data_IF_256180522506
#
_entry.id   IF_256180522506
#
_cell.length_a   1.000
_cell.length_b   1.000
_cell.length_c   1.000
_cell.angle_alpha   90.00
_cell.angle_beta   90.00
_cell.angle_gamma   90.00
#
_symmetry.space_group_name_H-M   'P 1'
#
loop_
_entity.id
_entity.type
_entity.pdbx_description
1 polymer ?
#
# COMPACT_ATOMS: atom_id res chain seq x y z
N UNK A 1 -24.23 1.46 -5.40
CA UNK A 1 -22.89 0.88 -4.94
C UNK A 1 -22.12 0.71 -6.02
N UNK A 2 -21.36 1.81 -6.53
CA UNK A 2 -20.14 1.77 -7.53
C UNK A 2 -18.86 0.77 -6.76
N UNK A 3 -19.01 -0.64 -6.97
CA UNK A 3 -17.59 -1.35 -6.74
C UNK A 3 -16.57 -1.17 -7.28
N UNK A 4 -15.43 -1.00 -7.16
CA UNK A 4 -14.41 -1.25 -7.64
C UNK A 4 -14.06 -1.69 -8.68
N UNK A 5 -13.79 -0.93 -9.84
CA UNK A 5 -13.48 -1.36 -11.39
C UNK A 5 -12.22 -0.89 -11.43
N UNK A 6 -10.88 -1.04 -10.56
CA UNK A 6 -9.83 -0.56 -10.87
C UNK A 6 -8.66 -1.82 -10.06
N UNK A 7 -8.74 -2.42 -11.28
CA UNK A 7 -7.56 -3.37 -10.77
C UNK A 7 -7.25 -4.54 -13.00
N UNK A 8 -6.83 -3.34 -13.43
CA UNK A 8 -6.61 -4.29 -15.31
C UNK A 8 -4.98 -4.36 -14.88
N UNK A 9 -4.68 -5.58 -14.05
CA UNK A 9 -3.58 -5.95 -13.98
C UNK A 9 -3.05 -6.94 -15.74
N UNK A 10 -2.62 -5.80 -16.43
CA UNK A 10 -2.05 -6.14 -17.72
C UNK A 10 -1.05 -6.93 -18.04
N UNK A 11 -1.37 -8.25 -18.19
CA UNK A 11 -0.79 -9.45 -19.08
C UNK A 11 -1.59 -9.93 -19.88
N UNK A 12 -2.18 -9.49 -20.84
CA UNK A 12 -2.73 -9.85 -22.23
C UNK A 12 -3.54 -8.67 -22.73
N UNK A 13 -2.96 -9.26 -24.72
CA UNK A 13 -3.14 -7.61 -25.55
C UNK A 13 -4.58 -8.26 -25.49
N UNK A 14 -5.13 -6.58 -25.68
CA UNK A 14 -6.66 -6.54 -25.92
C UNK A 14 -6.73 -4.94 -26.70
N UNK A 15 -7.21 -4.97 -27.77
CA UNK A 15 -7.32 -3.45 -28.86
C UNK A 15 -8.40 -2.90 -28.00
N UNK A 16 -8.01 -1.42 -28.24
CA UNK A 16 -8.40 -0.01 -27.03
C UNK A 16 -9.65 0.03 -27.54
N UNK A 17 -10.44 0.51 -26.30
CA UNK A 17 -11.10 2.00 -25.98
C UNK A 17 -11.14 2.02 -24.37
N UNK A 18 -10.87 3.68 -24.28
CA UNK A 18 -10.61 3.99 -22.98
C UNK A 18 -12.03 4.39 -22.40
N UNK A 19 -12.56 3.48 -21.05
CA UNK A 19 -13.86 3.75 -20.50
C UNK A 19 -13.45 4.49 -19.40
N UNK A 20 -14.86 5.57 -19.09
CA UNK A 20 -14.68 6.58 -18.30
C UNK A 20 -14.43 5.97 -16.81
N UNK A 21 -13.69 6.90 -16.21
CA UNK A 21 -13.53 6.95 -14.82
C UNK A 21 -14.76 7.06 -13.62
N UNK A 22 -15.03 6.12 -12.72
CA UNK A 22 -16.63 6.51 -11.83
C UNK A 22 -15.65 7.03 -10.75
N UNK A 23 -15.03 8.10 -10.10
CA UNK A 23 -15.00 8.37 -8.80
C UNK A 23 -15.93 8.89 -8.51
N UNK A 24 -16.57 8.45 -7.24
CA UNK A 24 -17.52 9.50 -6.46
C UNK A 24 -18.16 11.24 -6.70
N UNK A 25 -18.58 11.76 -7.26
CA UNK A 25 -18.74 13.43 -7.71
C UNK A 25 -18.11 14.39 -5.79
N UNK A 26 -17.91 13.21 -5.17
CA UNK A 26 -18.06 14.29 -3.71
C UNK A 26 -16.63 14.38 -3.97
N UNK A 27 -15.79 14.23 -4.33
CA UNK A 27 -14.45 14.53 -4.18
C UNK A 27 -13.36 14.57 -5.41
N UNK A 28 -14.03 15.77 -5.82
CA UNK A 28 -13.57 16.85 -7.24
C UNK A 28 -12.99 17.49 -6.88
N UNK A 29 -11.52 18.34 -6.10
CA UNK A 29 -11.12 19.24 -6.24
C UNK A 29 -10.88 19.46 -7.73
N UNK A 30 -11.91 21.31 -7.72
CA UNK A 30 -11.99 21.47 -8.72
C UNK A 30 -10.28 22.51 -8.89
N UNK A 31 -9.13 22.47 -9.99
CA UNK A 31 -8.04 22.66 -10.38
C UNK A 31 -8.71 22.98 -11.25
N UNK A 32 -9.17 24.55 -11.23
CA UNK A 32 -8.69 25.42 -12.74
C UNK A 32 -7.60 26.10 -12.82
N UNK A 33 -6.90 25.70 -14.21
CA UNK A 33 -6.28 26.20 -14.31
C UNK A 33 -6.14 26.35 -16.00
N UNK A 34 -6.34 27.48 -16.37
CA UNK A 34 -7.11 27.36 -17.86
C UNK A 34 -5.58 27.95 -18.52
N UNK A 35 -5.16 27.13 -19.92
CA UNK A 35 -4.31 27.16 -20.60
C UNK A 35 -4.97 26.99 -21.65
N UNK A 36 -4.74 28.14 -22.82
CA UNK A 36 -5.49 28.17 -24.01
C UNK A 36 -4.19 27.69 -25.16
N UNK A 37 -4.31 27.22 -26.43
CA UNK A 37 -3.81 27.15 -27.48
C UNK A 37 -2.75 25.62 -27.64
N UNK A 38 -2.66 25.10 -28.96
CA UNK A 38 -2.87 25.50 -30.21
C UNK A 38 -2.72 24.25 -31.16
N UNK A 39 -3.49 24.09 -31.53
CA UNK A 39 -3.03 22.79 -32.66
C UNK A 39 -2.04 23.51 -33.64
N UNK A 40 -1.14 22.14 -33.82
CA UNK A 40 -0.16 21.94 -35.19
C UNK A 40 0.27 20.86 -35.85
N UNK A 41 -0.35 19.67 -36.59
CA UNK A 41 0.31 18.53 -36.96
C UNK A 41 1.64 18.92 -37.81
N UNK A 42 2.48 18.20 -37.45
CA UNK A 42 3.83 17.91 -38.21
C UNK A 42 4.50 16.56 -38.62
N UNK A 43 4.22 15.67 -39.49
CA UNK A 43 4.59 14.45 -40.06
C UNK A 43 6.43 14.83 -40.03
N UNK A 44 7.28 13.44 -39.28
CA UNK A 44 8.52 13.49 -40.31
C UNK A 44 8.74 12.35 -39.65
N UNK A 45 9.11 11.39 -40.58
CA UNK A 45 10.28 10.08 -40.63
C UNK A 45 11.59 10.14 -40.10
N UNK A 46 12.73 8.77 -39.72
CA UNK A 46 13.82 8.81 -39.48
C UNK A 46 13.76 8.09 -38.56
N UNK A 47 14.34 7.15 -37.72
CA UNK A 47 15.37 6.28 -38.95
C UNK A 47 16.81 6.50 -38.19
N UNK A 48 17.08 5.50 -37.40
CA UNK A 48 18.57 5.09 -36.73
C UNK A 48 18.41 4.56 -35.47
N UNK A 49 19.37 3.72 -34.65
CA UNK A 49 20.59 3.00 -35.06
C UNK A 49 21.07 2.15 -34.10
N UNK A 50 21.39 0.93 -34.39
CA UNK A 50 21.49 -0.01 -33.20
C UNK A 50 23.27 0.82 -32.82
N UNK A 51 23.92 0.39 -31.56
CA UNK A 51 25.02 0.76 -31.01
C UNK A 51 24.91 -0.25 -29.87
N UNK A 52 25.64 -1.63 -30.59
CA UNK A 52 26.27 -2.47 -29.16
C UNK A 52 27.90 -1.53 -28.52
N UNK A 53 27.81 -1.71 -27.46
CA UNK A 53 28.58 -1.24 -26.38
C UNK A 53 29.30 -2.01 -25.76
N UNK A 54 30.11 -2.98 -25.60
CA UNK A 54 30.82 -3.89 -24.84
C UNK A 54 31.45 -3.11 -23.68
N UNK A 55 31.58 -3.31 -22.63
CA UNK A 55 32.24 -2.57 -21.39
C UNK A 55 33.12 -3.96 -20.69
N UNK A 56 34.06 -4.66 -21.32
CA UNK A 56 34.66 -5.70 -20.13
C UNK A 56 35.34 -4.75 -19.38
N UNK A 57 35.48 -4.71 -17.63
CA UNK A 57 36.57 -4.02 -16.90
C UNK A 57 36.33 -4.91 -15.68
N UNK A 58 37.17 -5.39 -15.43
CA UNK A 58 37.42 -6.69 -14.38
C UNK A 58 38.64 -5.61 -13.46
N UNK A 59 38.49 -5.45 -12.84
CA UNK A 59 39.90 -4.27 -11.82
C UNK A 59 39.20 -5.35 -10.10
N UNK A 60 39.55 -6.03 -9.75
CA UNK A 60 40.11 -6.66 -8.22
C UNK A 60 40.69 -4.99 -7.52
N UNK A 61 40.50 -4.71 -6.08
CA UNK A 61 41.31 -4.02 -5.16
C UNK A 61 40.19 -4.31 -3.55
N UNK A 62 40.94 -5.25 -2.79
CA UNK A 62 41.95 -4.91 -2.04
C UNK A 62 41.31 -4.37 -0.62
N UNK A 63 41.91 -4.94 0.43
CA UNK A 63 41.30 -5.03 1.83
C UNK A 63 42.19 -3.20 2.64
N UNK A 64 41.22 -2.37 2.57
CA UNK A 64 42.06 -1.91 3.80
C UNK A 64 41.30 -1.80 5.33
N UNK A 65 41.43 -1.52 6.41
CA UNK A 65 40.38 -1.39 7.92
C UNK A 65 40.87 -0.33 8.18
N UNK A 66 39.84 1.07 8.96
CA UNK A 66 40.56 2.14 8.88
C UNK A 66 39.29 2.28 10.43
N UNK A 67 39.84 2.03 11.56
CA UNK A 67 40.20 2.80 13.10
C UNK A 67 40.71 3.91 12.88
N UNK A 68 40.57 5.02 13.51
CA UNK A 68 40.25 5.09 15.06
C UNK A 68 39.06 6.78 15.46
N UNK A 69 39.33 6.53 16.61
CA UNK A 69 39.38 7.42 17.34
C UNK A 69 37.95 8.39 17.60
N UNK A 70 37.68 8.47 18.92
CA UNK A 70 36.87 9.69 19.80
C UNK A 70 37.00 11.26 19.10
N UNK A 71 36.17 11.97 19.72
CA UNK A 71 36.04 13.17 19.68
C UNK A 71 34.33 13.58 20.70
N UNK A 72 34.61 13.34 22.09
CA UNK A 72 34.27 13.63 22.80
C UNK A 72 33.81 15.65 22.60
N UNK A 73 32.71 16.25 22.35
CA UNK A 73 32.39 17.55 22.62
C UNK A 73 31.11 17.98 23.52
N UNK A 74 31.48 18.29 25.10
CA UNK A 74 30.70 18.64 26.20
C UNK A 74 30.99 20.39 25.35
N UNK A 75 29.28 20.75 25.07
CA UNK A 75 29.25 22.12 25.11
C UNK A 75 27.93 22.50 25.88
N UNK A 76 27.64 22.98 26.87
CA UNK A 76 26.72 23.14 27.78
C UNK A 76 26.26 24.76 26.85
N UNK A 77 24.87 25.28 26.67
CA UNK A 77 24.54 26.64 26.63
C UNK A 77 23.14 26.42 27.10
N UNK A 78 23.28 26.59 28.54
CA UNK A 78 22.24 27.69 28.84
C UNK A 78 21.08 28.74 28.68
N UNK A 79 20.53 28.68 27.95
CA UNK A 79 19.64 30.03 27.21
C UNK A 79 18.37 29.97 27.63
N UNK A 80 17.86 30.15 28.94
CA UNK A 80 16.53 30.11 29.33
C UNK A 80 16.09 32.27 28.72
N UNK A 81 15.11 31.81 27.59
CA UNK A 81 14.36 32.39 27.01
C UNK A 81 12.48 32.66 27.84
N UNK A 82 12.81 32.96 28.65
CA UNK A 82 11.05 33.45 29.18
C UNK A 82 10.59 34.40 28.83
N UNK A 83 9.46 33.93 27.57
CA UNK A 83 8.38 34.91 27.08
C UNK A 83 7.39 34.69 27.23
N UNK A 84 7.29 35.53 28.84
CA UNK A 84 5.60 35.90 29.07
C UNK A 84 5.22 37.05 28.05
N UNK A 85 4.31 36.69 27.31
CA UNK A 85 3.67 37.30 26.43
C UNK A 85 2.24 36.87 26.47
N UNK A 86 1.47 37.77 27.04
CA UNK A 86 -0.19 38.28 27.15
C UNK A 86 -0.98 37.61 26.33
N UNK A 87 -1.86 36.60 27.41
CA UNK A 87 -3.25 35.82 27.03
C UNK A 87 -4.29 36.43 26.27
N UNK A 88 -4.26 36.81 24.78
CA UNK A 88 -5.57 37.27 24.57
C UNK A 88 -6.57 36.01 23.87
N UNK A 89 -7.46 35.55 25.19
CA UNK A 89 -8.23 34.42 24.96
C UNK A 89 -9.52 34.73 23.22
N UNK A 90 -8.89 34.74 21.79
CA UNK A 90 -10.13 34.09 21.05
C UNK A 90 -9.87 32.96 21.82
N UNK A 91 -11.59 32.97 21.77
CA UNK A 91 -12.14 31.70 21.90
C UNK A 91 -13.40 31.29 20.79
N UNK A 92 -12.30 30.94 19.65
CA UNK A 92 -12.64 30.03 18.43
C UNK A 92 -12.80 28.78 19.26
N UNK A 93 -14.26 28.63 19.70
CA UNK A 93 -14.65 27.47 19.79
C UNK A 93 -14.50 25.97 18.31
N UNK A 94 -13.58 25.00 18.88
CA UNK A 94 -13.19 24.63 17.49
C UNK A 94 -14.84 23.34 17.48
N UNK A 95 -15.10 23.69 15.88
CA UNK A 95 -16.04 23.19 15.26
C UNK A 95 -15.77 21.45 15.42
N UNK A 96 -15.94 21.15 16.18
CA UNK A 96 -15.57 19.42 16.58
C UNK A 96 -16.28 18.79 15.78
N UNK A 97 -15.93 18.71 14.20
CA UNK A 97 -16.71 17.54 13.20
C UNK A 97 -17.54 17.12 13.58
N UNK A 98 -19.05 16.72 13.85
CA UNK A 98 -19.85 16.13 14.45
C UNK A 98 -19.83 14.74 14.01
N UNK A 99 -19.13 14.37 12.61
CA UNK A 99 -18.47 13.39 12.16
C UNK A 99 -17.85 11.80 13.31
N UNK A 100 -17.37 12.60 14.08
CA UNK A 100 -16.65 12.05 14.94
C UNK A 100 -17.16 11.70 16.29
N UNK A 101 -18.22 11.81 17.07
CA UNK A 101 -18.69 12.31 18.32
C UNK A 101 -19.32 11.16 19.11
N UNK A 102 -20.73 11.09 17.49
CA UNK A 102 -21.40 9.74 18.54
C UNK A 102 -21.69 9.03 17.62
N UNK A 103 -20.82 8.18 17.02
CA UNK A 103 -21.56 6.44 16.57
C UNK A 103 -21.66 5.39 17.93
N UNK A 104 -22.77 5.49 18.07
CA UNK A 104 -23.39 4.27 19.17
C UNK A 104 -22.44 2.74 18.79
N UNK A 105 -21.80 2.19 20.53
CA UNK A 105 -21.27 1.26 19.90
C UNK A 105 -21.76 0.19 19.53
N UNK A 106 -21.79 0.21 18.24
CA UNK A 106 -22.16 -0.80 17.43
C UNK A 106 -21.59 -2.40 17.98
N UNK A 107 -22.61 -3.05 18.13
CA UNK A 107 -22.36 -4.89 18.37
C UNK A 107 -21.26 -5.30 18.00
N UNK A 108 -20.69 -6.18 18.83
CA UNK A 108 -19.11 -7.08 18.52
C UNK A 108 -19.08 -7.37 16.86
N UNK A 109 -20.40 -7.69 16.46
CA UNK A 109 -20.84 -8.41 14.86
C UNK A 109 -19.86 -8.39 14.14
N UNK A 110 -19.36 -6.68 13.99
CA UNK A 110 -18.80 -6.31 12.45
C UNK A 110 -17.07 -6.98 12.76
N UNK A 111 -16.09 -7.08 13.72
CA UNK A 111 -15.46 -7.56 13.50
C UNK A 111 -15.35 -9.52 13.05
N UNK A 112 -16.15 -9.98 13.91
CA UNK A 112 -16.08 -11.61 12.79
C UNK A 112 -16.57 -11.49 11.62
N UNK A 113 -16.90 -9.77 10.96
CA UNK A 113 -17.27 -9.44 9.72
C UNK A 113 -16.07 -9.80 8.84
N UNK A 114 -15.06 -8.17 9.65
CA UNK A 114 -13.73 -8.38 9.08
C UNK A 114 -13.17 -9.44 8.80
N UNK A 115 -12.76 -10.20 10.04
CA UNK A 115 -12.45 -11.53 9.93
C UNK A 115 -12.21 -12.76 8.81
N UNK A 116 -13.49 -12.66 8.47
CA UNK A 116 -14.61 -13.90 7.75
C UNK A 116 -14.12 -13.28 6.59
N UNK A 117 -13.96 -11.84 5.76
CA UNK A 117 -13.35 -11.62 4.40
C UNK A 117 -11.85 -11.62 4.43
N UNK A 118 -10.96 -11.14 5.87
CA UNK A 118 -9.55 -11.73 5.43
C UNK A 118 -9.52 -13.06 5.32
N UNK A 119 -9.96 -13.74 5.75
CA UNK A 119 -9.98 -14.82 5.59
C UNK A 119 -10.12 -15.86 3.98
N UNK A 120 -10.97 -15.26 3.75
CA UNK A 120 -11.39 -15.48 2.33
C UNK A 120 -10.21 -14.89 1.64
N UNK A 121 -9.60 -13.87 1.45
CA UNK A 121 -8.70 -13.59 0.54
C UNK A 121 -7.08 -14.41 1.04
N UNK A 122 -6.75 -14.86 1.80
CA UNK A 122 -5.67 -15.21 2.66
C UNK A 122 -6.40 -16.75 1.74
N UNK A 123 -7.39 -17.87 1.74
CA UNK A 123 -7.69 -18.75 0.93
C UNK A 123 -7.42 -18.50 -0.16
N UNK A 124 -8.20 -17.88 -0.80
CA UNK A 124 -7.67 -17.46 -2.51
C UNK A 124 -6.06 -17.54 -2.87
N UNK A 125 -5.75 -16.77 -1.99
CA UNK A 125 -3.98 -16.78 -2.29
C UNK A 125 -3.51 -18.40 -2.39
N UNK A 126 -4.02 -19.41 -1.13
CA UNK A 126 -3.47 -20.39 -0.89
C UNK A 126 -4.15 -21.23 -1.93
N UNK A 127 -5.05 -20.92 -2.28
CA UNK A 127 -6.07 -21.79 -3.57
C UNK A 127 -4.72 -21.76 -4.86
N UNK A 128 -4.32 -20.48 -4.94
CA UNK A 128 -4.26 -20.36 -6.27
C UNK A 128 -2.27 -20.78 -6.48
N UNK A 129 -1.70 -20.99 -5.34
CA UNK A 129 -0.33 -21.46 -5.29
C UNK A 129 -0.73 -23.21 -5.00
N UNK A 130 -1.26 -23.75 -4.83
CA UNK A 130 -1.49 -25.31 -4.87
C UNK A 130 -2.06 -25.60 -6.18
N UNK A 131 -2.50 -24.74 -6.78
CA UNK A 131 -3.44 -25.06 -8.11
C UNK A 131 -2.20 -24.65 -9.38
N UNK A 132 -1.65 -23.50 -9.19
CA UNK A 132 -0.39 -23.63 -9.92
C UNK A 132 0.99 -23.65 -10.15
N UNK A 133 1.43 -24.25 -8.84
CA UNK A 133 2.40 -24.75 -8.48
C UNK A 133 2.95 -26.01 -7.67
N UNK A 134 1.67 -26.60 -7.50
CA UNK A 134 1.70 -27.74 -6.62
C UNK A 134 2.17 -27.65 -5.11
N UNK A 135 2.05 -26.85 -4.12
CA UNK A 135 2.04 -25.92 -3.42
C UNK A 135 1.95 -26.74 -2.19
N UNK A 136 2.53 -26.99 -1.37
CA UNK A 136 2.17 -27.26 -0.10
C UNK A 136 1.65 -25.98 0.39
N UNK A 137 0.64 -25.79 1.34
CA UNK A 137 0.62 -24.10 2.00
C UNK A 137 0.18 -24.54 3.31
N UNK A 138 0.15 -23.56 4.10
CA UNK A 138 0.22 -23.64 5.41
C UNK A 138 -0.39 -22.06 6.00
N UNK A 139 -1.34 -21.99 6.67
CA UNK A 139 -2.13 -20.41 6.86
C UNK A 139 -2.34 -20.88 8.17
N UNK A 140 -1.52 -19.59 9.23
CA UNK A 140 -1.38 -19.55 10.02
C UNK A 140 -2.07 -17.98 10.54
N UNK A 141 -3.30 -18.04 11.71
CA UNK A 141 -4.74 -16.52 11.75
C UNK A 141 -4.19 -16.08 12.76
N UNK A 142 -4.01 -14.78 12.27
CA UNK A 142 -4.08 -14.00 13.83
C UNK A 142 -5.43 -13.21 13.53
N UNK A 143 -5.36 -12.69 14.82
CA UNK A 143 -6.58 -11.75 15.23
C UNK A 143 -6.48 -9.97 14.34
N UNK A 144 -7.43 -9.43 14.52
CA UNK A 144 -7.52 -8.30 13.82
C UNK A 144 -6.06 -7.47 14.68
N UNK A 145 -5.58 -6.50 14.26
CA UNK A 145 -4.59 -5.64 14.93
C UNK A 145 -3.42 -6.66 14.60
N UNK A 146 -3.41 -8.42 14.63
CA UNK A 146 -2.27 -8.92 14.35
C UNK A 146 -1.80 -9.36 12.91
N UNK A 147 -0.77 -10.28 12.75
CA UNK A 147 -0.57 -10.68 11.94
C UNK A 147 -1.24 -12.52 11.25
N UNK A 148 -1.38 -12.49 9.78
CA UNK A 148 -1.61 -13.73 9.25
C UNK A 148 -0.86 -13.98 8.55
N UNK A 149 -0.04 -15.20 8.27
CA UNK A 149 1.04 -15.95 7.72
C UNK A 149 0.82 -16.44 7.02
N UNK A 150 0.99 -16.81 5.44
CA UNK A 150 0.83 -17.82 4.65
C UNK A 150 2.39 -17.98 4.07
N UNK A 151 2.56 -19.53 4.61
CA UNK A 151 3.68 -20.61 3.99
C UNK A 151 3.15 -21.27 3.13
N UNK A 152 4.03 -21.14 1.69
CA UNK A 152 3.93 -22.04 1.00
C UNK A 152 5.13 -22.74 0.66
N UNK A 153 5.45 -24.46 0.04
CA UNK A 153 6.30 -24.55 -0.15
C UNK A 153 6.30 -25.18 -1.39
N UNK A 154 7.01 -24.68 -2.36
CA UNK A 154 6.95 -25.27 -3.90
C UNK A 154 7.99 -26.33 -4.31
N UNK A 155 7.95 -26.68 -5.45
CA UNK A 155 9.27 -27.37 -6.14
C UNK A 155 9.69 -26.53 -7.29
N UNK A 156 10.81 -26.67 -7.37
CA UNK A 156 11.03 -25.69 -8.31
C UNK A 156 12.44 -24.45 -7.87
N UNK A 157 13.11 -23.50 -8.97
CA UNK A 157 14.19 -23.16 -9.20
C UNK A 157 13.48 -21.82 -8.62
N UNK A 158 14.66 -20.87 -8.55
CA UNK A 158 14.85 -19.75 -7.85
C UNK A 158 13.45 -18.57 -8.80
N UNK A 159 13.47 -18.98 -9.89
CA UNK A 159 12.45 -18.18 -10.83
C UNK A 159 10.69 -18.56 -10.61
N UNK A 160 10.83 -19.71 -10.46
CA UNK A 160 9.66 -20.33 -9.70
C UNK A 160 8.83 -19.59 -8.97
N UNK A 161 9.82 -19.53 -7.82
CA UNK A 161 9.81 -19.04 -6.22
C UNK A 161 9.15 -17.52 -7.01
N UNK A 162 9.99 -16.44 -7.94
CA UNK A 162 9.43 -15.27 -7.47
C UNK A 162 8.18 -15.24 -8.49
N UNK A 163 8.01 -15.94 -9.52
CA UNK A 163 6.44 -15.63 -9.99
C UNK A 163 5.63 -16.61 -9.27
N UNK A 164 5.02 -17.44 -8.20
CA UNK A 164 4.69 -17.52 -7.11
C UNK A 164 4.36 -16.53 -6.45
N UNK A 165 5.17 -15.39 -6.10
CA UNK A 165 5.09 -14.35 -5.29
C UNK A 165 4.83 -13.46 -5.75
N UNK A 166 4.62 -13.38 -7.36
CA UNK A 166 3.59 -12.19 -7.99
C UNK A 166 2.39 -12.89 -8.42
N UNK A 167 2.47 -14.21 -8.52
CA UNK A 167 1.17 -14.53 -8.34
C UNK A 167 0.18 -14.34 -7.29
N UNK A 168 0.70 -14.71 -5.73
CA UNK A 168 0.35 -14.41 -4.75
C UNK A 168 0.34 -12.79 -4.46
N UNK A 169 0.58 -11.92 -4.62
CA UNK A 169 0.15 -10.53 -4.67
C UNK A 169 -0.83 -10.29 -5.69
N UNK A 170 -0.89 -10.74 -6.85
CA UNK A 170 -2.14 -10.42 -7.73
C UNK A 170 -3.15 -10.98 -7.06
N UNK A 171 -3.72 -12.25 -6.34
CA UNK A 171 -4.28 -12.74 -6.16
C UNK A 171 -4.67 -12.67 -4.96
N UNK A 172 -3.99 -11.56 -3.76
CA UNK A 172 -4.52 -10.95 -3.00
C UNK A 172 -5.19 -9.78 -3.38
N UNK A 173 -4.36 -8.97 -4.40
CA UNK A 173 -5.15 -7.56 -4.79
C UNK A 173 -6.71 -7.68 -5.32
N UNK A 174 -6.93 -9.00 -6.10
CA UNK A 174 -7.80 -9.46 -6.49
C UNK A 174 -8.62 -9.83 -5.86
N UNK A 175 -8.66 -10.31 -5.05
CA UNK A 175 -9.86 -10.74 -3.43
C UNK A 175 -10.24 -9.60 -2.84
N UNK A 176 -8.80 -8.90 -2.80
CA UNK A 176 -9.29 -7.42 -2.06
C UNK A 176 -10.60 -6.53 -2.69
N UNK A 177 -10.33 -6.43 -4.27
CA UNK A 177 -11.57 -5.86 -5.20
C UNK A 177 -12.49 -6.46 -5.22
N UNK A 178 -12.59 -7.50 -4.97
CA UNK A 178 -14.05 -8.18 -4.78
C UNK A 178 -14.84 -8.11 -3.56
N UNK A 179 -13.89 -7.71 -2.49
CA UNK A 179 -14.01 -7.54 -0.88
C UNK A 179 -15.23 -5.97 -0.85
N UNK A 180 -16.34 -5.94 0.08
CA UNK A 180 -16.60 -4.92 0.19
C UNK A 180 -16.27 -3.67 1.39
N UNK A 181 -15.56 -4.80 2.49
CA UNK A 181 -15.21 -3.83 3.79
C UNK A 181 -14.11 -4.41 3.69
N UNK A 182 -12.64 -5.06 3.00
CA UNK A 182 -10.99 -5.00 3.10
C UNK A 182 -10.02 -5.01 1.84
N UNK A 183 -9.55 -3.84 2.27
CA UNK A 183 -8.45 -3.00 1.16
C UNK A 183 -7.07 -3.61 1.37
N UNK A 184 -6.32 -3.96 0.51
CA UNK A 184 -4.88 -3.61 0.80
C UNK A 184 -4.69 -1.92 0.64
N UNK A 185 -3.73 -2.14 1.61
CA UNK A 185 -3.49 -0.58 1.84
C UNK A 185 -2.47 0.01 0.72
N UNK A 186 -2.05 1.13 0.23
CA UNK A 186 -1.49 1.37 -0.51
C UNK A 186 -2.14 0.49 -1.96
N UNK A 187 -2.70 0.13 -2.50
CA UNK A 187 -3.13 -0.50 -3.76
C UNK A 187 -3.15 0.66 -5.18
N UNK A 188 -2.55 1.64 -4.57
CA UNK A 188 -2.17 2.89 -6.12
C UNK A 188 -1.42 3.02 -6.07
N UNK A 189 -0.42 2.96 -5.24
CA UNK A 189 1.21 3.13 -4.78
C UNK A 189 2.08 1.46 -4.68
N UNK A 190 2.73 1.10 -3.80
CA UNK A 190 3.38 0.21 -3.36
C UNK A 190 2.89 -0.73 -1.99
N UNK A 191 1.70 -1.02 -2.32
CA UNK A 191 1.12 -2.21 -1.19
C UNK A 191 2.10 -2.98 -0.71
N UNK A 192 2.78 -3.76 -1.27
CA UNK A 192 3.48 -4.89 -1.05
C UNK A 192 5.23 -4.02 -0.38
N UNK A 193 5.45 -4.77 0.92
CA UNK A 193 7.07 -5.10 0.77
C UNK A 193 7.74 -6.05 0.71
N UNK A 194 8.90 -6.41 -0.06
CA UNK A 194 9.27 -7.59 0.04
C UNK A 194 10.14 -7.89 1.23
N UNK A 195 10.40 -9.53 1.82
CA UNK A 195 10.73 -10.20 2.74
C UNK A 195 11.72 -10.80 2.42
N UNK A 196 12.95 -10.83 2.51
CA UNK A 196 13.99 -11.88 1.53
C UNK A 196 13.45 -11.91 0.34
N UNK A 197 13.80 -12.90 -0.44
CA UNK A 197 13.89 -13.11 -1.67
C UNK A 197 12.30 -13.46 -2.61
N UNK A 198 11.97 -14.61 -1.48
CA UNK A 198 10.79 -15.15 -2.01
C UNK A 198 9.36 -15.18 -1.18
N UNK A 199 9.53 -13.78 -0.30
CA UNK A 199 8.42 -13.48 0.23
C UNK A 199 8.19 -12.16 0.66
N UNK A 200 7.33 -11.43 0.83
CA UNK A 200 6.43 -9.87 0.74
C UNK A 200 5.76 -10.19 2.03
N UNK A 201 5.42 -8.71 2.38
CA UNK A 201 4.25 -8.42 3.34
C UNK A 201 3.66 -6.83 3.05
N UNK A 202 2.54 -7.10 3.29
CA UNK A 202 1.57 -5.85 3.45
C UNK A 202 0.40 -5.91 4.58
N UNK A 203 0.00 -4.70 4.63
CA UNK A 203 -1.47 -4.17 5.46
C UNK A 203 -2.21 -4.42 4.44
N UNK A 204 -3.74 -4.86 5.53
CA UNK A 204 -5.32 -4.93 5.00
C UNK A 204 -5.52 -4.57 6.19
N UNK A 205 -6.23 -3.58 5.56
CA UNK A 205 -7.41 -2.72 6.53
C UNK A 205 -8.91 -3.17 6.32
N UNK A 206 -9.69 -3.03 7.30
CA UNK A 206 -11.13 -3.23 7.67
C UNK A 206 -11.94 -2.26 7.59
N UNK A 207 -12.43 -1.48 6.85
CA UNK A 207 -13.59 -0.55 6.67
C UNK A 207 -14.90 -1.08 6.79
N UNK A 208 -15.22 -0.45 8.21
CA UNK A 208 -17.17 -0.68 8.14
C UNK A 208 -18.17 0.62 7.35
N UNK A 209 -18.57 -0.47 6.46
CA UNK A 209 -19.70 0.47 5.56
C UNK A 209 -20.00 1.86 6.20
N UNK A 210 -20.45 1.85 7.68
CA UNK A 210 -21.01 2.84 8.08
C UNK A 210 -19.94 3.95 8.37
N UNK A 211 -18.21 3.75 8.69
CA UNK A 211 -17.14 4.28 7.99
C UNK A 211 -16.96 5.06 6.67
N UNK A 212 -17.33 4.45 6.13
CA UNK A 212 -17.09 4.51 4.52
C UNK A 212 -16.82 6.33 4.28
N UNK A 213 -18.22 6.73 4.11
CA UNK A 213 -18.06 8.53 4.10
C UNK A 213 -16.90 9.28 4.91
N UNK A 214 -16.79 8.63 6.14
CA UNK A 214 -15.81 9.42 6.61
C UNK A 214 -13.89 9.26 6.29
N UNK A 215 -13.62 8.37 5.62
CA UNK A 215 -12.85 7.62 5.20
C UNK A 215 -11.62 8.76 4.90
N UNK A 216 -10.47 8.58 5.33
CA UNK A 216 -9.37 9.19 4.48
C UNK A 216 -9.10 7.73 3.68
N UNK A 217 -9.24 8.38 2.52
CA UNK A 217 -9.04 7.98 0.63
C UNK A 217 -7.31 7.87 0.60
N UNK A 218 -7.02 8.91 0.98
CA UNK A 218 -5.55 8.74 0.40
C UNK A 218 -4.69 7.76 1.17
N UNK A 219 -5.02 7.29 2.79
CA UNK A 219 -4.55 6.62 3.24
C UNK A 219 -4.55 4.87 3.04
N UNK A 220 -5.54 4.96 2.06
CA UNK A 220 -6.13 3.27 1.43
C UNK A 220 -5.24 3.55 0.28
N UNK A 221 -5.52 4.37 -0.74
CA UNK A 221 -4.60 4.84 -1.89
C UNK A 221 -3.33 4.75 -2.21
N UNK A 222 -2.77 5.35 -1.06
CA UNK A 222 -1.40 5.26 -0.95
C UNK A 222 -0.69 4.72 0.28
N UNK A 223 -1.06 4.62 0.63
CA UNK A 223 -0.91 4.04 2.34
C UNK A 223 -0.69 4.98 3.20
N UNK A 224 -0.26 6.16 3.13
CA UNK A 224 -0.27 7.03 4.05
C UNK A 224 -1.08 8.12 4.06
N UNK A 225 -1.29 9.11 4.83
CA UNK A 225 -2.05 10.54 4.63
C UNK A 225 -1.16 11.50 4.50
N UNK A 226 -0.87 12.92 3.26
CA UNK A 226 -0.10 13.73 3.69
C UNK A 226 -0.52 15.45 4.53
N UNK A 227 -1.82 14.72 4.72
CA UNK A 227 -2.71 15.64 6.07
C UNK A 227 -2.24 15.27 7.18
N UNK A 228 -1.99 14.14 7.57
CA UNK A 228 -1.16 13.67 8.45
C UNK A 228 -2.17 13.75 9.82
N UNK A 229 -1.63 14.94 10.90
CA UNK A 229 -2.58 15.07 12.14
C UNK A 229 -3.44 16.49 11.97
N UNK A 230 -3.48 17.11 10.89
CA UNK A 230 -4.56 17.13 9.98
C UNK A 230 -5.38 17.60 9.38
N UNK A 231 -5.38 16.16 9.01
CA UNK A 231 -6.60 15.51 8.11
C UNK A 231 -7.97 15.33 8.98
N UNK A 232 -8.82 15.94 8.78
CA UNK A 232 -10.64 15.76 9.29
C UNK A 232 -11.04 14.78 9.14
N UNK A 233 -10.60 13.57 7.94
CA UNK A 233 -10.88 12.34 7.45
C UNK A 233 -10.54 11.15 8.51
N UNK A 234 -11.36 10.20 8.74
CA UNK A 234 -10.99 8.63 10.09
C UNK A 234 -9.94 8.36 9.04
N UNK A 235 -8.88 7.84 9.85
CA UNK A 235 -7.63 6.84 9.43
C UNK A 235 -8.03 5.94 9.99
N UNK A 236 -7.51 4.47 9.27
CA UNK A 236 -7.38 3.06 10.66
C UNK A 236 -6.55 3.12 11.02
N UNK A 237 -6.94 2.70 12.45
CA UNK A 237 -5.84 2.55 13.88
C UNK A 237 -5.70 1.11 13.52
N UNK A 238 -4.52 0.46 14.57
CA UNK A 238 -4.35 -0.76 14.47
C UNK A 238 -5.12 -1.84 14.90
N UNK A 239 -6.68 -1.99 15.73
CA UNK A 239 -7.42 -2.83 15.54
C UNK A 239 -8.12 -3.05 14.40
N UNK A 240 -8.15 -2.46 13.36
CA UNK A 240 -8.54 -1.74 11.88
C UNK A 240 -8.10 -2.72 10.96
N UNK A 241 -6.54 -2.87 11.30
CA UNK A 241 -5.42 -3.34 10.37
C UNK A 241 -4.97 -5.00 10.73
N UNK A 242 -4.82 -5.56 9.64
CA UNK A 242 -3.91 -6.74 9.84
C UNK A 242 -2.95 -6.98 8.86
N UNK A 243 -1.71 -7.24 9.64
CA UNK A 243 -0.65 -7.33 8.30
C UNK A 243 -1.01 -8.90 7.91
N UNK A 244 -0.39 -9.46 6.20
CA UNK A 244 -0.64 -10.44 5.91
C UNK A 244 1.02 -10.47 5.50
N UNK A 245 1.20 -11.60 5.89
CA UNK A 245 3.16 -11.99 5.57
C UNK A 245 2.83 -13.03 4.66
N UNK A 246 3.67 -13.18 3.27
CA UNK A 246 3.42 -14.55 2.59
C UNK A 246 4.82 -15.00 2.30
N UNK A 247 5.20 -16.26 2.64
CA UNK A 247 7.00 -16.69 2.49
C UNK A 247 6.80 -18.02 1.74
N UNK A 248 7.29 -17.94 0.68
CA UNK A 248 7.58 -19.17 -0.44
C UNK A 248 9.03 -20.15 -0.05
N UNK A 249 8.71 -21.11 0.09
CA UNK A 249 10.18 -21.78 0.42
C UNK A 249 9.99 -22.60 -0.63
N UNK A 250 11.64 -23.22 -1.11
CA UNK A 250 11.85 -23.68 -1.93
C UNK A 250 12.53 -25.41 -1.88
N UNK A 251 11.49 -26.53 -2.42
CA UNK A 251 12.44 -27.99 -2.18
C UNK A 251 13.71 -27.69 -2.75
N UNK A 252 14.60 -28.33 -2.71
CA UNK A 252 16.00 -28.46 -3.71
C UNK A 252 15.46 -29.58 -4.58
#
# INVERSE_FOLDING_TARGET
SVKNTFLHVSKFPFDGTPRSSSVPRSCRFDTASTIAGEDTPIMSSHGSSCSDSDHESTSASEVHPCVPSVHENLSQDESVNTCTGVTAACEATPRVDECVRVLPTLPDDSLAGALTQVRGMAIAVQQALETEYEAEVSVSWGPMGGATGIVAVIKGGPEQAHDAKEVAKATLLEAAALSESVYVMGYLAQPFRDFGETGFKCWVGNLHHAKSDCVCWDTFQKGFCPRRATCRWYHLDTPDLMRVIVQIHRVP
#
